data_IF_498797059734
#
_entry.id   IF_498797059734
#
_cell.length_a   1.000
_cell.length_b   1.000
_cell.length_c   1.000
_cell.angle_alpha   90.00
_cell.angle_beta   90.00
_cell.angle_gamma   90.00
#
_symmetry.space_group_name_H-M   'P 1'
#
loop_
_entity.id
_entity.type
_entity.pdbx_description
1 polymer ?
#
# COMPACT_ATOMS: atom_id res chain seq x y z
N UNK A 1 -2.51 -4.52 -12.51
CA UNK A 1 -3.43 -3.66 -11.88
C UNK A 1 -4.55 -3.25 -12.51
N UNK A 2 -5.89 -4.12 -12.20
CA UNK A 2 -6.90 -3.44 -12.73
C UNK A 2 -8.22 -4.68 -12.14
N UNK A 3 -9.50 -4.66 -12.94
CA UNK A 3 -10.95 -4.87 -11.94
C UNK A 3 -10.69 -6.13 -11.72
N UNK A 4 -10.13 -7.54 -12.49
CA UNK A 4 -9.88 -8.88 -12.48
C UNK A 4 -8.89 -8.97 -10.96
N UNK A 5 -7.56 -8.28 -11.24
CA UNK A 5 -6.68 -8.63 -9.78
C UNK A 5 -7.23 -8.15 -8.64
N UNK A 6 -8.22 -7.22 -8.43
CA UNK A 6 -8.90 -7.06 -7.04
C UNK A 6 -9.96 -7.81 -7.24
N UNK A 7 -11.17 -7.99 -8.08
CA UNK A 7 -11.92 -9.28 -7.81
C UNK A 7 -11.50 -10.24 -7.15
N UNK A 8 -10.33 -10.99 -8.19
CA UNK A 8 -9.47 -12.20 -7.61
C UNK A 8 -9.13 -11.80 -5.91
N UNK A 9 -8.49 -10.98 -5.55
CA UNK A 9 -7.92 -10.42 -4.34
C UNK A 9 -9.02 -10.93 -3.51
N UNK A 10 -10.40 -10.05 -3.31
CA UNK A 10 -11.35 -10.39 -2.37
C UNK A 10 -12.32 -11.55 -2.63
N UNK A 11 -12.17 -11.94 -3.58
CA UNK A 11 -12.62 -14.05 -4.02
C UNK A 11 -11.71 -14.65 -2.65
N UNK A 12 -10.57 -14.50 -3.11
CA UNK A 12 -9.83 -15.02 -1.94
C UNK A 12 -9.48 -14.67 -1.06
N UNK A 13 -10.36 -13.36 -0.24
CA UNK A 13 -10.23 -12.75 1.20
C UNK A 13 -11.86 -13.41 1.94
N UNK A 14 -12.60 -13.87 0.54
CA UNK A 14 -13.97 -14.20 1.33
C UNK A 14 -14.02 -15.75 1.56
N UNK A 15 -13.10 -16.28 0.75
CA UNK A 15 -12.51 -18.32 0.64
C UNK A 15 -11.65 -18.23 2.33
N UNK A 16 -11.31 -17.16 2.90
CA UNK A 16 -10.33 -17.13 4.46
C UNK A 16 -9.15 -17.59 3.51
N UNK A 17 -8.72 -17.19 2.41
CA UNK A 17 -7.42 -17.75 2.03
C UNK A 17 -6.06 -16.58 2.64
N UNK A 18 -4.97 -16.91 2.69
CA UNK A 18 -3.42 -16.91 3.07
C UNK A 18 -3.05 -16.02 1.79
N UNK A 19 -3.34 -14.58 1.44
CA UNK A 19 -3.00 -14.07 0.25
C UNK A 19 -1.47 -13.78 0.06
N UNK A 20 -0.62 -13.58 -1.02
CA UNK A 20 0.61 -13.06 -1.03
C UNK A 20 0.36 -12.32 -2.61
N UNK A 21 -0.06 -11.19 -2.53
CA UNK A 21 0.10 -10.07 -3.66
C UNK A 21 2.00 -10.22 -4.15
N UNK A 22 2.29 -11.10 -5.38
CA UNK A 22 3.41 -10.15 -5.85
C UNK A 22 3.01 -9.62 -7.31
N UNK A 23 3.64 -8.42 -7.10
CA UNK A 23 3.68 -7.32 -8.55
C UNK A 23 5.34 -7.45 -8.95
N UNK A 24 5.81 -8.60 -9.81
CA UNK A 24 7.20 -8.32 -10.38
C UNK A 24 6.98 -9.01 -11.19
N UNK A 25 7.88 -8.35 -12.38
CA UNK A 25 8.42 -9.27 -13.71
C UNK A 25 9.68 -10.01 -13.59
N UNK A 26 10.35 -9.57 -12.35
CA UNK A 26 11.72 -10.11 -12.26
C UNK A 26 11.27 -11.77 -11.70
N UNK A 27 11.51 -12.99 -12.66
CA UNK A 27 11.68 -14.25 -12.27
C UNK A 27 12.38 -14.46 -10.90
N UNK A 28 13.54 -14.39 -11.00
CA UNK A 28 14.03 -14.25 -9.85
C UNK A 28 13.90 -13.77 -8.24
N UNK A 29 13.09 -12.18 -8.37
CA UNK A 29 12.06 -11.82 -7.12
C UNK A 29 11.11 -12.84 -6.89
N UNK A 30 10.61 -13.45 -7.82
CA UNK A 30 9.29 -13.85 -7.45
C UNK A 30 9.40 -15.67 -6.95
N UNK A 31 10.42 -16.00 -7.47
CA UNK A 31 11.29 -17.42 -6.87
C UNK A 31 11.71 -17.05 -5.72
N UNK A 32 12.24 -16.08 -5.02
CA UNK A 32 13.05 -15.85 -3.83
C UNK A 32 11.65 -15.55 -2.83
N UNK A 33 10.47 -14.89 -3.08
CA UNK A 33 9.38 -14.81 -2.49
C UNK A 33 8.65 -15.76 -2.36
N UNK A 34 8.18 -16.63 -3.59
CA UNK A 34 7.60 -18.18 -3.26
C UNK A 34 8.47 -19.13 -2.57
N UNK A 35 9.64 -18.80 -2.57
CA UNK A 35 10.55 -20.06 -1.41
C UNK A 35 10.39 -19.63 0.06
N UNK A 36 9.99 -18.44 0.49
CA UNK A 36 9.97 -18.16 1.66
C UNK A 36 8.09 -18.50 1.65
N UNK A 37 7.14 -18.45 1.07
CA UNK A 37 6.30 -18.64 1.82
C UNK A 37 5.63 -19.93 1.61
N UNK A 38 6.24 -20.20 0.50
CA UNK A 38 6.28 -21.99 0.17
C UNK A 38 4.45 -22.19 -0.17
N UNK A 39 3.76 -21.29 -1.35
CA UNK A 39 2.04 -21.30 -0.98
C UNK A 39 1.68 -22.65 -1.73
N UNK A 40 0.41 -23.10 -1.39
CA UNK A 40 -0.17 -24.14 -2.01
C UNK A 40 -1.17 -24.14 -3.30
N UNK A 41 -1.03 -22.57 -3.67
CA UNK A 41 -1.28 -22.84 -5.46
C UNK A 41 -0.33 -21.20 -5.42
N UNK A 42 -0.11 -21.03 -6.78
CA UNK A 42 0.18 -19.82 -7.66
C UNK A 42 -0.95 -19.47 -8.70
N UNK A 43 -1.54 -18.48 -8.42
CA UNK A 43 -2.71 -18.21 -9.24
C UNK A 43 -1.94 -16.89 -10.45
N UNK A 44 -1.68 -16.76 -11.56
CA UNK A 44 -0.98 -15.82 -12.32
C UNK A 44 -2.08 -15.62 -13.37
N UNK A 45 -1.98 -13.84 -13.50
CA UNK A 45 -3.48 -13.17 -13.87
C UNK A 45 -2.65 -12.27 -15.00
N UNK A 46 -2.85 -12.76 -16.67
CA UNK A 46 -2.59 -12.48 -17.00
C UNK A 46 -4.04 -11.69 -18.26
N UNK A 47 -4.22 -10.36 -18.12
CA UNK A 47 -5.64 -9.69 -18.29
C UNK A 47 -6.92 -10.51 -17.71
N UNK A 48 -7.67 -10.97 -18.51
CA UNK A 48 -8.36 -12.00 -18.47
C UNK A 48 -8.45 -13.31 -17.86
N UNK A 49 -7.23 -13.77 -18.22
CA UNK A 49 -6.82 -15.64 -18.19
C UNK A 49 -6.60 -15.42 -16.75
N UNK A 50 -6.58 -16.69 -16.19
CA UNK A 50 -6.09 -17.35 -14.72
C UNK A 50 -5.23 -18.54 -15.36
N UNK A 51 -4.05 -18.66 -15.33
CA UNK A 51 -3.54 -19.85 -14.68
C UNK A 51 -3.17 -20.16 -13.40
N UNK A 52 -3.99 -21.48 -12.94
CA UNK A 52 -3.92 -21.92 -11.53
C UNK A 52 -2.39 -23.07 -11.84
N UNK A 53 -1.36 -22.77 -10.49
CA UNK A 53 -0.52 -24.17 -10.52
C UNK A 53 -0.76 -24.75 -8.81
N UNK A 54 -0.86 -26.39 -8.82
CA UNK A 54 -0.86 -26.73 -7.65
C UNK A 54 0.55 -26.35 -7.33
N UNK A 55 0.94 -26.59 -5.89
CA UNK A 55 1.88 -26.36 -5.34
C UNK A 55 2.58 -27.87 -4.37
N UNK A 56 3.16 -28.46 -3.76
CA UNK A 56 3.37 -29.53 -3.11
C UNK A 56 3.13 -28.87 -1.57
N UNK A 57 1.73 -29.45 -0.87
CA UNK A 57 1.62 -29.05 0.29
C UNK A 57 1.97 -29.12 1.35
N UNK A 58 2.39 -28.35 2.02
CA UNK A 58 3.39 -28.57 3.23
C UNK A 58 2.47 -29.08 4.28
N UNK A 59 2.97 -30.25 5.24
CA UNK A 59 2.70 -31.21 5.78
C UNK A 59 2.25 -30.14 7.77
N UNK A 60 3.05 -29.04 7.75
CA UNK A 60 3.42 -28.19 8.91
C UNK A 60 3.24 -26.72 8.01
N UNK A 61 1.82 -26.15 8.52
CA UNK A 61 2.55 -24.40 8.19
C UNK A 61 3.09 -23.71 9.37
N UNK A 62 3.50 -22.37 9.35
CA UNK A 62 3.70 -21.17 10.57
C UNK A 62 2.88 -21.47 11.21
N UNK A 63 3.42 -20.95 12.64
CA UNK A 63 2.48 -21.15 14.01
C UNK A 63 0.77 -19.89 13.71
N UNK A 64 1.62 -18.81 12.73
CA UNK A 64 1.08 -17.37 12.74
C UNK A 64 0.09 -17.99 11.40
N UNK A 65 0.28 -18.98 10.77
CA UNK A 65 -1.09 -19.00 9.37
C UNK A 65 -2.12 -19.94 10.16
N UNK A 66 -1.24 -20.74 10.70
CA UNK A 66 -2.10 -22.20 11.10
C UNK A 66 -3.34 -21.08 12.16
N UNK A 67 -2.76 -20.42 13.41
CA UNK A 67 -3.89 -19.62 14.18
C UNK A 67 -4.89 -18.44 13.12
N UNK A 68 -4.38 -18.23 12.19
CA UNK A 68 -5.40 -17.62 10.99
C UNK A 68 -6.56 -18.84 10.46
N UNK A 69 -6.18 -19.54 10.00
CA UNK A 69 -6.99 -21.05 9.57
C UNK A 69 -7.66 -21.20 10.74
N UNK A 70 -7.19 -21.64 11.83
CA UNK A 70 -8.15 -22.45 12.63
C UNK A 70 -8.99 -20.97 13.38
N UNK A 71 -8.86 -20.29 13.37
CA UNK A 71 -9.91 -19.19 13.68
C UNK A 71 -10.51 -18.86 11.91
N UNK A 72 -10.75 -19.52 11.08
CA UNK A 72 -11.51 -18.98 9.97
C UNK A 72 -10.82 -17.97 9.60
N UNK A 73 -9.82 -17.03 9.54
CA UNK A 73 -9.53 -15.50 8.69
C UNK A 73 -8.74 -15.57 7.73
N UNK A 74 -9.25 -14.88 6.92
CA UNK A 74 -7.86 -14.48 5.89
C UNK A 74 -6.58 -13.38 6.53
N UNK A 75 -6.05 -14.41 5.71
CA UNK A 75 -4.20 -13.58 5.94
C UNK A 75 -3.74 -12.48 4.35
N UNK A 76 -3.33 -12.03 5.14
CA UNK A 76 -2.30 -11.16 3.94
C UNK A 76 -0.97 -11.10 4.23
N UNK A 77 -0.40 -11.72 3.24
CA UNK A 77 1.51 -11.53 3.70
C UNK A 77 1.82 -10.58 2.73
N UNK A 78 2.44 -9.90 2.72
CA UNK A 78 3.19 -8.59 2.33
C UNK A 78 5.38 -8.66 2.96
N UNK A 79 5.94 -8.07 1.63
CA UNK A 79 7.50 -8.36 1.86
C UNK A 79 7.86 -6.67 1.49
N UNK A 80 8.54 -6.81 2.86
CA UNK A 80 9.77 -5.38 2.67
C UNK A 80 11.21 -5.96 2.10
N UNK A 81 11.92 -5.21 1.64
CA UNK A 81 13.33 -5.69 1.43
C UNK A 81 14.10 -5.80 2.59
N UNK A 82 14.66 -7.04 3.11
CA UNK A 82 15.33 -7.07 4.68
C UNK A 82 16.84 -6.21 4.21
N UNK A 83 17.40 -5.29 5.34
CA UNK A 83 18.67 -5.47 5.23
C UNK A 83 19.67 -6.53 4.52
N UNK A 84 19.75 -7.32 4.64
CA UNK A 84 20.11 -8.65 4.13
C UNK A 84 20.39 -8.83 2.93
N UNK A 85 19.30 -8.28 2.37
CA UNK A 85 19.17 -8.47 0.61
C UNK A 85 17.98 -9.36 0.50
N UNK A 86 17.34 -10.38 1.52
CA UNK A 86 16.40 -11.42 1.92
C UNK A 86 15.12 -10.52 1.90
N UNK A 87 14.11 -11.14 1.07
CA UNK A 87 12.64 -10.51 1.48
C UNK A 87 12.00 -11.06 2.90
N UNK A 88 11.58 -10.28 3.90
CA UNK A 88 10.69 -10.74 5.04
C UNK A 88 9.77 -10.25 4.16
N UNK A 89 8.97 -11.74 5.05
CA UNK A 89 7.78 -12.15 4.66
C UNK A 89 7.35 -11.22 6.12
N UNK A 90 6.31 -10.53 6.34
CA UNK A 90 5.19 -10.00 7.73
C UNK A 90 3.91 -10.44 7.05
N UNK A 91 2.83 -11.40 8.10
CA UNK A 91 1.88 -11.39 7.91
C UNK A 91 1.21 -10.48 8.76
N UNK A 92 -0.22 -10.28 8.01
CA UNK A 92 -1.10 -9.24 8.28
C UNK A 92 -2.37 -10.33 8.57
N UNK A 93 -2.88 -10.30 10.23
CA UNK A 93 -5.08 -10.40 9.68
C UNK A 93 -5.12 -9.95 9.22
N UNK A 94 -6.28 -10.27 7.71
CA UNK A 94 -6.67 -9.16 6.87
C UNK A 94 -7.99 -8.99 7.26
N UNK A 95 -8.81 -10.00 8.29
CA UNK A 95 -10.11 -9.54 8.63
C UNK A 95 -10.01 -8.07 9.31
N UNK A 96 -8.75 -7.92 10.24
CA UNK A 96 -8.61 -6.99 11.35
C UNK A 96 -8.35 -5.70 10.34
N UNK A 97 -7.48 -5.83 9.27
CA UNK A 97 -6.98 -4.55 8.26
C UNK A 97 -8.34 -4.32 7.95
N UNK A 98 -8.89 -5.04 7.02
CA UNK A 98 -10.70 -4.50 6.37
C UNK A 98 -11.74 -4.05 7.38
N UNK A 99 -11.42 -4.26 8.54
CA UNK A 99 -12.45 -3.95 9.67
C UNK A 99 -11.93 -2.51 10.24
N UNK A 100 -11.21 -2.18 10.05
CA UNK A 100 -10.25 -0.74 10.35
C UNK A 100 -10.82 0.52 9.24
N UNK A 101 -10.86 0.16 8.08
CA UNK A 101 -11.86 0.57 7.23
C UNK A 101 -13.27 0.89 6.95
N UNK A 102 -13.96 0.57 7.96
CA UNK A 102 -15.50 0.15 8.13
C UNK A 102 -15.80 1.56 8.71
N UNK A 103 -17.09 2.12 7.90
CA UNK A 103 -17.63 3.32 9.09
C UNK A 103 -16.91 4.59 8.15
N UNK A 104 -16.29 4.33 7.47
CA UNK A 104 -15.90 5.61 6.25
C UNK A 104 -16.96 6.15 5.89
N UNK A 105 -16.82 7.40 6.14
CA UNK A 105 -17.88 8.48 5.07
C UNK A 105 -17.47 8.49 3.78
N UNK A 106 -19.37 7.79 2.94
CA UNK A 106 -18.97 8.17 1.22
C UNK A 106 -18.60 9.68 0.78
N UNK A 107 -17.88 9.33 -0.37
CA UNK A 107 -17.17 10.45 -0.55
C UNK A 107 -17.13 10.68 -2.39
N UNK A 108 -17.82 11.36 -3.12
CA UNK A 108 -18.01 11.63 -4.59
C UNK A 108 -16.59 11.89 -5.04
N UNK A 109 -15.41 10.93 -5.05
CA UNK A 109 -14.22 11.28 -5.75
C UNK A 109 -13.70 10.03 -6.73
N UNK A 110 -13.03 10.59 -7.65
CA UNK A 110 -11.95 10.25 -8.42
C UNK A 110 -10.49 9.80 -8.04
N UNK A 111 -10.35 8.51 -7.51
CA UNK A 111 -8.81 7.95 -7.49
C UNK A 111 -8.16 7.43 -8.27
N UNK A 112 -7.11 7.30 -8.07
CA UNK A 112 -6.13 7.20 -9.09
C UNK A 112 -5.21 5.75 -8.28
N UNK A 113 -5.78 4.90 -8.22
CA UNK A 113 -4.98 3.62 -7.78
C UNK A 113 -4.17 2.68 -8.71
N UNK A 114 -2.70 3.13 -8.58
CA UNK A 114 -1.37 2.81 -9.51
C UNK A 114 -0.33 2.04 -8.17
N UNK A 115 -0.46 2.42 -6.93
CA UNK A 115 0.64 1.89 -5.82
C UNK A 115 0.53 0.64 -5.86
N UNK A 116 1.57 -0.39 -5.77
CA UNK A 116 1.79 -1.71 -5.70
C UNK A 116 0.48 -2.64 -4.62
N UNK A 117 -0.06 -3.38 -5.36
CA UNK A 117 -0.75 -4.51 -4.14
C UNK A 117 0.41 -5.49 -3.67
N UNK A 118 1.61 -5.73 -3.58
CA UNK A 118 2.58 -6.65 -2.65
C UNK A 118 2.93 -5.14 -1.38
N UNK A 119 2.33 -3.62 -1.58
CA UNK A 119 2.91 -3.08 -0.62
C UNK A 119 1.96 -2.56 0.02
N UNK A 120 2.17 -2.29 2.05
CA UNK A 120 1.08 -1.59 2.28
C UNK A 120 0.34 -0.22 1.68
N UNK A 121 1.09 0.47 0.93
CA UNK A 121 0.47 2.02 0.51
C UNK A 121 -0.35 1.33 -0.47
N UNK A 122 -0.27 0.56 -1.86
CA UNK A 122 -1.31 0.62 -2.10
C UNK A 122 -2.53 -0.07 -1.93
N UNK A 123 -2.18 -1.01 -1.07
CA UNK A 123 -3.26 -2.00 -0.37
C UNK A 123 -4.24 -1.22 0.48
N UNK A 124 -3.40 0.10 1.34
CA UNK A 124 -4.05 1.04 1.84
C UNK A 124 -5.08 2.22 0.95
N UNK A 125 -4.23 2.30 -0.28
CA UNK A 125 -5.13 3.15 -0.81
C UNK A 125 -6.10 2.29 -1.54
N UNK A 126 -5.88 0.84 -2.02
CA UNK A 126 -7.00 0.21 -2.65
C UNK A 126 -8.68 0.53 -1.50
N UNK A 127 -8.11 0.25 -0.17
CA UNK A 127 -8.86 -0.15 0.82
C UNK A 127 -10.03 1.33 1.10
N UNK A 128 -8.93 2.12 1.36
CA UNK A 128 -9.79 3.38 1.29
C UNK A 128 -10.28 4.02 0.61
N UNK A 129 -10.36 4.30 -0.60
CA UNK A 129 -10.90 3.95 -2.29
C UNK A 129 -12.44 3.44 -1.90
N UNK A 130 -12.16 2.16 -1.77
CA UNK A 130 -13.12 1.15 -1.10
C UNK A 130 -14.14 1.65 -0.05
N UNK A 131 -14.07 1.83 0.82
CA UNK A 131 -14.23 2.25 2.07
C UNK A 131 -15.36 3.73 1.90
N UNK A 132 -14.41 4.38 0.87
CA UNK A 132 -14.96 5.88 0.95
C UNK A 132 -16.44 5.47 -0.24
N UNK A 133 -16.61 4.46 -0.94
CA UNK A 133 -17.27 4.32 -2.28
C UNK A 133 -16.52 5.06 -3.51
N UNK A 134 -15.39 5.73 -3.55
CA UNK A 134 -14.73 6.35 -4.50
C UNK A 134 -14.77 5.59 -5.57
N UNK A 135 -14.77 6.58 -6.84
CA UNK A 135 -14.80 5.74 -8.32
C UNK A 135 -12.84 5.49 -8.07
N UNK A 136 -12.83 4.50 -8.68
CA UNK A 136 -11.56 3.92 -9.01
C UNK A 136 -11.00 3.93 -10.38
N UNK A 137 -9.76 4.65 -10.84
CA UNK A 137 -9.18 4.52 -12.39
C UNK A 137 -7.74 3.89 -11.99
N UNK A 138 -7.57 2.65 -12.98
CA UNK A 138 -6.75 1.83 -12.78
C UNK A 138 -6.08 2.69 -13.95
N UNK A 139 -4.70 3.11 -13.81
CA UNK A 139 -3.75 3.13 -14.69
C UNK A 139 -3.01 1.68 -15.60
N UNK A 140 -3.05 1.88 -17.09
CA UNK A 140 -2.64 1.18 -17.82
C UNK A 140 -0.65 0.64 -17.92
N UNK A 141 -0.24 1.76 -17.82
CA UNK A 141 1.07 2.25 -17.82
C UNK A 141 1.17 3.75 -16.45
N UNK A 142 2.22 3.33 -16.03
CA UNK A 142 2.80 4.12 -14.93
C UNK A 142 3.59 5.49 -15.37
N UNK A 143 3.61 5.97 -16.39
CA UNK A 143 4.74 6.83 -16.93
C UNK A 143 4.23 8.52 -16.45
N UNK A 144 4.55 9.36 -16.42
CA UNK A 144 4.14 10.41 -16.15
C UNK A 144 2.99 11.39 -16.45
N UNK A 145 3.39 11.17 -18.17
CA UNK A 145 2.26 11.13 -19.19
C UNK A 145 0.82 10.60 -19.27
N UNK A 146 0.73 9.36 -19.02
CA UNK A 146 -0.27 8.53 -19.22
C UNK A 146 -1.11 8.98 -17.72
N UNK A 147 -0.45 8.77 -16.92
CA UNK A 147 -0.86 9.53 -15.36
C UNK A 147 -1.62 10.54 -15.57
N UNK A 148 -0.57 11.75 -15.78
CA UNK A 148 -1.44 13.64 -16.22
C UNK A 148 -2.41 12.96 -17.16
N UNK A 149 -2.58 12.66 -18.14
CA UNK A 149 -3.95 12.26 -19.30
C UNK A 149 -4.94 11.71 -18.86
N UNK A 150 -4.84 10.80 -17.69
CA UNK A 150 -5.83 9.93 -17.14
C UNK A 150 -6.12 11.14 -15.66
N UNK A 151 -5.79 11.79 -15.73
CA UNK A 151 -6.21 12.27 -14.32
C UNK A 151 -6.75 13.48 -14.97
N UNK A 152 -6.48 13.99 -16.55
CA UNK A 152 -7.30 15.26 -17.27
C UNK A 152 -8.60 14.84 -17.82
N UNK A 153 -8.53 13.20 -18.03
CA UNK A 153 -9.72 12.61 -18.70
C UNK A 153 -10.56 12.18 -17.90
N UNK A 154 -10.35 11.56 -16.52
CA UNK A 154 -11.64 11.60 -15.73
C UNK A 154 -11.57 12.21 -14.23
N UNK A 155 -11.23 13.03 -14.81
CA UNK A 155 -11.48 14.18 -13.22
C UNK A 155 -10.48 14.15 -12.16
N UNK A 156 -9.51 13.55 -11.91
CA UNK A 156 -9.08 12.42 -10.40
C UNK A 156 -9.04 13.49 -9.79
N UNK A 157 -9.65 13.43 -8.14
CA UNK A 157 -9.11 14.52 -7.19
C UNK A 157 -8.35 14.11 -6.45
N UNK A 158 -7.65 12.58 -6.09
CA UNK A 158 -6.61 12.25 -5.19
C UNK A 158 -5.72 11.27 -6.07
N UNK A 159 -4.03 11.99 -5.90
CA UNK A 159 -3.32 11.36 -6.58
C UNK A 159 -2.25 11.00 -5.50
N UNK A 160 -2.26 9.56 -4.51
CA UNK A 160 -1.20 9.04 -3.99
C UNK A 160 0.26 8.77 -5.33
N UNK A 161 1.24 9.10 -4.61
CA UNK A 161 2.32 9.17 -5.51
C UNK A 161 3.70 9.24 -4.38
N UNK A 162 4.77 8.71 -5.17
CA UNK A 162 6.46 8.63 -4.02
C UNK A 162 6.46 10.25 -4.73
N UNK A 163 7.63 10.21 -3.45
CA UNK A 163 8.68 11.56 -4.49
C UNK A 163 9.22 11.73 -5.25
N UNK A 164 9.68 10.22 -5.62
CA UNK A 164 10.51 10.24 -6.57
C UNK A 164 9.20 10.24 -8.53
N UNK A 165 7.86 9.94 -8.18
CA UNK A 165 6.91 10.05 -8.98
C UNK A 165 6.90 11.30 -9.21
N UNK A 166 6.87 11.70 -8.04
CA UNK A 166 6.23 13.41 -8.22
C UNK A 166 7.77 14.12 -9.15
N UNK A 167 8.58 13.98 -8.26
CA UNK A 167 9.96 14.53 -9.03
C UNK A 167 9.66 14.49 -10.93
N UNK A 168 8.97 12.71 -11.41
CA UNK A 168 9.38 12.36 -12.65
C UNK A 168 8.40 13.45 -13.56
N UNK A 169 6.69 13.62 -12.80
CA UNK A 169 5.80 14.25 -13.41
C UNK A 169 6.26 15.96 -13.54
N UNK A 170 6.96 16.46 -12.10
CA UNK A 170 7.81 17.65 -12.63
C UNK A 170 8.88 17.95 -13.95
N UNK A 171 9.63 16.70 -13.87
CA UNK A 171 11.19 16.79 -15.03
C UNK A 171 10.31 16.89 -16.42
N UNK A 172 9.60 15.55 -16.36
CA UNK A 172 8.36 15.99 -17.82
C UNK A 172 7.01 16.95 -18.12
N UNK A 173 6.97 18.23 -16.96
CA UNK A 173 6.81 19.04 -17.21
C UNK A 173 5.03 18.94 -17.40
N UNK A 174 4.58 17.47 -16.68
CA UNK A 174 2.65 17.48 -17.23
C UNK A 174 1.96 18.21 -16.26
N UNK A 175 2.32 19.43 -15.65
CA UNK A 175 1.82 19.97 -15.36
C UNK A 175 1.33 22.01 -16.82
N UNK A 176 2.35 21.97 -16.78
CA UNK A 176 2.31 22.70 -18.20
C UNK A 176 1.54 22.49 -19.12
N UNK A 177 1.39 21.01 -19.43
CA UNK A 177 0.87 20.25 -20.95
C UNK A 177 -0.69 19.75 -20.47
N UNK A 178 -0.94 19.62 -19.69
CA UNK A 178 -2.16 18.67 -19.73
C UNK A 178 -2.81 19.33 -18.35
N UNK A 179 -4.22 19.16 -18.47
CA UNK A 179 -5.30 20.01 -17.49
C UNK A 179 -5.91 19.17 -16.23
N UNK A 180 -4.49 19.76 -15.26
CA UNK A 180 -4.45 18.84 -13.86
C UNK A 180 -5.50 19.59 -12.63
N UNK A 181 -6.39 20.81 -12.90
CA UNK A 181 -6.93 21.49 -12.35
C UNK A 181 -7.99 20.43 -11.64
N UNK A 182 -8.31 19.49 -11.77
CA UNK A 182 -9.23 18.44 -10.69
C UNK A 182 -9.06 17.68 -9.24
N UNK A 183 -6.83 18.02 -9.31
CA UNK A 183 -6.05 17.67 -7.95
C UNK A 183 -6.35 18.36 -7.06
N UNK A 184 -7.62 17.70 -6.15
CA UNK A 184 -7.45 18.40 -4.71
C UNK A 184 -6.29 18.09 -3.98
N UNK A 185 -5.74 16.97 -4.08
CA UNK A 185 -4.83 16.35 -2.97
C UNK A 185 -4.06 15.34 -3.74
N UNK A 186 -2.66 15.82 -3.36
CA UNK A 186 -1.36 14.64 -3.61
C UNK A 186 -1.20 14.34 -2.39
N UNK A 187 -1.09 12.70 -1.88
CA UNK A 187 -0.76 12.06 -0.53
C UNK A 187 1.10 11.67 -1.46
N UNK A 188 1.68 11.45 -0.27
CA UNK A 188 3.15 11.00 -0.63
C UNK A 188 3.80 10.73 0.62
N UNK A 189 4.79 9.26 0.39
CA UNK A 189 5.18 8.62 1.72
C UNK A 189 6.10 7.78 0.99
N UNK A 190 6.30 6.98 1.47
CA UNK A 190 7.63 5.74 1.38
C UNK A 190 8.72 6.11 1.11
N UNK A 191 9.18 7.56 0.76
CA UNK A 191 10.43 7.81 0.72
C UNK A 191 10.55 9.43 1.37
N UNK A 192 12.00 9.60 1.54
CA UNK A 192 12.00 11.18 2.70
C UNK A 192 11.75 12.12 0.96
N UNK A 193 10.65 13.17 1.56
CA UNK A 193 10.47 13.85 0.37
C UNK A 193 11.70 15.35 0.92
N UNK A 194 12.15 15.66 -0.36
CA UNK A 194 13.49 17.03 -0.47
C UNK A 194 12.49 17.96 -0.41
N UNK A 195 12.94 19.27 0.45
CA UNK A 195 12.14 20.16 0.87
C UNK A 195 12.48 21.17 -0.59
N UNK A 196 13.23 20.84 -1.59
CA UNK A 196 13.44 21.95 -2.78
C UNK A 196 12.39 20.99 -3.88
N UNK A 197 12.08 19.68 -4.03
CA UNK A 197 11.11 19.15 -4.77
C UNK A 197 9.60 19.55 -3.75
N UNK A 198 9.38 19.68 -2.74
CA UNK A 198 8.54 20.09 -1.95
C UNK A 198 7.68 21.42 -2.17
N UNK A 199 8.89 22.65 -2.40
CA UNK A 199 8.51 24.07 -3.02
C UNK A 199 8.32 24.10 -4.14
N UNK A 200 9.01 23.00 -5.11
CA UNK A 200 8.45 23.07 -6.61
C UNK A 200 7.41 22.57 -6.98
N UNK A 201 6.97 21.60 -6.47
CA UNK A 201 5.95 20.96 -6.44
C UNK A 201 4.19 22.00 -6.01
N UNK A 202 4.72 22.80 -4.97
CA UNK A 202 3.73 23.89 -4.56
C UNK A 202 3.60 24.67 -5.40
N UNK A 203 4.98 24.78 -6.05
CA UNK A 203 4.67 25.82 -7.12
C UNK A 203 3.96 25.61 -7.99
N UNK A 204 4.27 24.37 -8.82
CA UNK A 204 3.83 23.53 -10.01
C UNK A 204 2.16 23.88 -9.66
N UNK A 205 1.88 23.42 -8.50
CA UNK A 205 0.68 22.71 -8.01
C UNK A 205 -0.14 23.76 -6.86
N UNK A 206 -0.52 24.92 -7.13
CA UNK A 206 -0.40 25.81 -6.16
C UNK A 206 -1.92 25.61 -5.48
N UNK A 207 -2.83 24.99 -6.02
CA UNK A 207 -4.20 24.54 -5.39
C UNK A 207 -4.14 23.42 -5.04
N UNK A 208 -3.25 22.45 -5.15
CA UNK A 208 -3.47 21.57 -4.67
C UNK A 208 -2.99 21.05 -3.06
N UNK A 209 -3.22 20.27 -2.27
CA UNK A 209 -3.06 19.69 -0.79
C UNK A 209 -1.99 19.13 -1.55
N UNK A 210 -1.14 19.26 -0.75
CA UNK A 210 0.16 18.45 -0.30
C UNK A 210 0.05 17.62 1.01
N UNK A 211 0.32 16.40 1.14
CA UNK A 211 -0.46 15.48 2.31
C UNK A 211 0.81 14.83 2.73
N UNK A 212 1.48 14.60 3.56
CA UNK A 212 2.37 13.74 3.81
C UNK A 212 1.96 12.82 4.60
N UNK A 213 2.18 11.45 4.04
CA UNK A 213 1.27 10.27 4.70
C UNK A 213 3.15 9.33 5.88
N UNK A 214 2.37 8.48 6.76
CA UNK A 214 3.42 7.93 7.25
C UNK A 214 2.83 6.79 7.84
N UNK A 215 3.53 5.77 8.10
CA UNK A 215 3.43 4.10 7.92
C UNK A 215 4.25 3.46 7.45
N UNK A 216 4.30 1.95 8.33
CA UNK A 216 5.34 0.95 7.76
C UNK A 216 4.31 -0.11 7.70
N UNK A 217 5.35 -1.25 6.67
CA UNK A 217 5.05 -2.38 6.66
C UNK A 217 4.23 -3.23 7.75
N UNK A 218 4.78 -2.81 8.93
CA UNK A 218 4.45 -3.51 10.18
C UNK A 218 3.01 -2.87 10.58
N UNK A 219 3.12 -1.34 10.77
CA UNK A 219 1.86 -1.09 11.75
C UNK A 219 1.29 -0.35 10.61
N UNK A 220 0.91 -0.48 9.14
CA UNK A 220 0.02 0.02 8.53
C UNK A 220 -0.12 1.33 7.80
N UNK A 221 -0.56 2.46 6.85
CA UNK A 221 -0.52 3.65 6.72
C UNK A 221 -1.38 4.22 7.97
N UNK A 222 -1.00 5.23 8.60
CA UNK A 222 -1.44 5.88 9.89
C UNK A 222 -1.97 7.35 8.68
N UNK A 223 -3.22 7.96 10.01
CA UNK A 223 -3.69 8.99 9.19
C UNK A 223 -2.70 10.45 10.13
N UNK A 224 -2.47 11.14 9.35
CA UNK A 224 -2.01 12.42 9.17
C UNK A 224 -2.17 13.91 8.97
N UNK A 225 -1.56 14.87 10.34
CA UNK A 225 -1.94 16.28 9.29
C UNK A 225 -0.57 16.68 9.15
N UNK A 226 -0.36 17.72 7.99
CA UNK A 226 0.76 18.23 7.85
C UNK A 226 0.34 19.91 8.47
N UNK A 227 1.56 20.42 8.93
CA UNK A 227 1.13 21.80 9.72
C UNK A 227 0.86 22.87 8.05
N UNK A 228 1.48 22.82 6.93
CA UNK A 228 1.14 23.24 5.82
C UNK A 228 1.00 22.30 4.69
N UNK A 229 0.57 22.78 3.36
CA UNK A 229 1.22 22.13 2.26
C UNK A 229 2.49 22.11 1.93
N UNK A 230 3.45 22.97 2.52
CA UNK A 230 4.60 23.41 2.12
C UNK A 230 5.98 22.38 3.43
N UNK A 231 5.08 22.15 3.87
CA UNK A 231 6.21 21.69 5.74
C UNK A 231 6.41 20.49 5.50
N UNK A 232 7.53 20.03 5.79
CA UNK A 232 7.71 18.14 5.91
C UNK A 232 7.49 17.67 7.18
N UNK A 233 6.78 19.00 8.50
CA UNK A 233 6.38 18.33 9.91
C UNK A 233 5.00 17.95 9.75
N UNK A 234 4.83 16.65 9.98
CA UNK A 234 3.87 15.40 10.15
C UNK A 234 3.30 15.72 11.70
N UNK A 235 1.93 15.77 12.08
CA UNK A 235 1.37 15.08 13.10
C UNK A 235 0.98 13.99 12.81
N UNK A 236 0.88 12.47 13.98
CA UNK A 236 0.01 11.67 13.49
C UNK A 236 -1.31 11.97 14.44
N UNK A 237 -2.23 12.05 13.70
CA UNK A 237 -3.63 11.89 14.37
C UNK A 237 -4.25 10.55 14.23
N UNK A 238 -4.06 9.74 14.38
CA UNK A 238 -5.17 7.90 14.24
C UNK A 238 -5.12 7.97 15.29
N UNK A 239 -6.42 7.54 16.11
CA UNK A 239 -6.85 6.73 17.32
C UNK A 239 -6.99 5.36 17.27
N UNK A 240 -6.37 4.71 16.21
CA UNK A 240 -5.83 3.39 16.11
C UNK A 240 -4.26 3.28 16.22
N UNK A 241 -3.68 4.49 16.77
CA UNK A 241 -2.17 4.14 16.66
C UNK A 241 -1.73 5.07 18.00
N UNK A 242 -1.14 4.26 18.88
CA UNK A 242 0.23 4.88 20.21
C UNK A 242 1.10 4.82 19.33
N UNK A 243 1.89 5.68 20.15
CA UNK A 243 3.72 5.95 20.19
C UNK A 243 3.89 6.73 21.35
N UNK A 244 5.30 6.24 21.32
CA UNK A 244 6.25 6.64 22.20
C UNK A 244 7.24 7.40 21.81
N UNK A 245 8.72 8.17 22.74
CA UNK A 245 9.78 8.43 22.14
C UNK A 245 10.49 7.75 23.21
N UNK A 246 11.67 6.60 22.51
CA UNK A 246 11.94 6.00 24.17
C UNK A 246 13.90 6.27 23.64
N UNK A 247 14.63 7.06 24.50
CA UNK A 247 15.69 6.85 23.38
C UNK A 247 16.51 7.51 22.52
N UNK A 248 15.50 8.48 22.28
CA UNK A 248 15.22 8.90 20.64
C UNK A 248 14.99 7.70 19.64
N UNK A 249 13.97 6.85 20.04
CA UNK A 249 13.19 5.80 18.94
C UNK A 249 11.93 5.79 19.11
N UNK A 250 11.54 6.12 18.12
CA UNK A 250 10.26 6.38 17.47
C UNK A 250 9.25 4.53 17.99
N UNK A 251 8.87 4.48 19.27
CA UNK A 251 8.20 3.22 19.25
C UNK A 251 6.47 3.11 18.95
N UNK A 252 6.43 2.89 18.17
CA UNK A 252 4.76 2.62 17.31
C UNK A 252 3.86 1.34 17.66
N UNK A 253 2.80 1.27 18.09
CA UNK A 253 1.91 0.14 18.51
C UNK A 253 0.61 0.64 17.73
N UNK A 254 -0.06 -0.27 16.74
CA UNK A 254 -1.17 -0.25 16.04
C UNK A 254 -1.73 -1.60 16.29
N UNK A 255 -3.28 -1.32 16.26
CA UNK A 255 -4.46 -2.09 16.04
C UNK A 255 -4.70 -2.57 15.30
N UNK A 256 -3.66 -2.50 14.09
CA UNK A 256 -3.56 -3.53 12.68
C UNK A 256 -2.73 -3.50 12.07
N UNK A 257 -1.20 -3.62 13.00
CA UNK A 257 -0.26 -4.26 13.08
C UNK A 257 0.07 -5.37 12.53
N UNK A 258 0.90 -6.20 11.89
CA UNK A 258 1.37 -7.45 11.64
C UNK A 258 1.57 -7.91 13.08
N UNK A 259 1.03 -9.60 12.65
CA UNK A 259 1.05 -10.69 13.58
C UNK A 259 2.48 -10.78 13.85
N UNK A 260 3.36 -11.08 12.85
CA UNK A 260 5.14 -10.98 12.85
C UNK A 260 5.71 -11.53 11.40
N UNK A 261 6.89 -11.72 11.60
CA UNK A 261 7.81 -12.05 10.35
C UNK A 261 7.39 -13.82 10.12
N UNK A 262 7.29 -13.98 9.10
CA UNK A 262 7.35 -15.60 8.48
C UNK A 262 8.64 -15.96 8.63
N UNK A 263 9.45 -15.23 8.38
CA UNK A 263 11.08 -15.69 8.62
C UNK A 263 11.93 -14.66 8.67
N UNK A 264 11.90 -14.01 9.97
CA UNK A 264 12.84 -13.20 10.40
C UNK A 264 12.87 -12.94 11.86
N UNK A 265 14.18 -12.58 12.79
CA UNK A 265 13.76 -12.08 13.65
C UNK A 265 12.77 -11.59 14.38
N UNK A 266 11.92 -11.70 16.01
CA UNK A 266 10.92 -10.76 16.46
C UNK A 266 11.13 -9.66 17.27
N UNK A 267 12.69 -9.58 17.27
CA UNK A 267 13.02 -8.96 17.97
C UNK A 267 12.95 -7.02 18.05
N UNK A 268 12.22 -6.76 17.33
CA UNK A 268 11.55 -5.39 17.07
C UNK A 268 10.46 -5.20 17.39
N UNK A 269 10.09 -6.12 18.11
CA UNK A 269 8.35 -6.62 18.85
C UNK A 269 8.66 -6.74 20.16
N UNK A 270 7.70 -5.49 20.80
CA UNK A 270 7.91 -6.05 22.69
C UNK A 270 6.75 -7.25 22.93
N UNK A 271 6.65 -7.32 24.10
CA UNK A 271 5.76 -8.33 24.45
C UNK A 271 3.99 -8.11 24.07
N UNK A 272 3.58 -6.94 23.98
CA UNK A 272 2.56 -6.45 24.26
C UNK A 272 2.51 -5.91 23.00
N UNK A 273 3.56 -6.13 21.88
CA UNK A 273 3.05 -5.87 20.71
C UNK A 273 3.73 -4.58 19.89
#
# INVERSE_FOLDING_TARGET
>A
YNFNAVSLFFALYQKKSIIVPIVSSNQEEIEKRLNVVKPNFVIKLNGSYLDIENKVRLSRHHAMIQSLCDKKQSGLVLFSSGSTGEPKAMIHNFENMINSYQGKKQKKLNMLVFLMFDHIGGINTLLNTLAMGAKIIFPSNRNPDDIASLIEMHQIHILPASPTFLNMMLMAKVHERFNLRSLKMITYGTESMPESLLKKLKSSFPRTRLLQTFGTSETGISQTSSRSSGSLDIKINDPSLEYKIVEGELWLKSKVQVMGYLNASMESFTEDG
#
